data_IF_397743336140
#
_entry.id   IF_397743336140
#
_cell.length_a   1.000
_cell.length_b   1.000
_cell.length_c   1.000
_cell.angle_alpha   90.00
_cell.angle_beta   90.00
_cell.angle_gamma   90.00
#
_symmetry.space_group_name_H-M   'P 1'
#
loop_
_entity.id
_entity.type
_entity.pdbx_description
1 polymer ?
#
# COMPACT_ATOMS: atom_id res chain seq x y z
N UNK A 1 -11.54 20.59 -15.92
CA UNK A 1 -11.15 19.30 -14.77
C UNK A 1 -11.07 17.97 -16.11
N UNK A 2 -12.22 17.32 -16.51
CA UNK A 2 -12.10 16.34 -17.80
C UNK A 2 -11.48 16.51 -18.31
N UNK A 3 -11.73 17.61 -18.99
CA UNK A 3 -11.37 17.74 -20.52
C UNK A 3 -9.70 18.53 -20.32
N UNK A 4 -9.18 19.22 -19.22
CA UNK A 4 -8.08 19.04 -18.78
C UNK A 4 -7.06 17.48 -19.15
N UNK A 5 -7.72 16.62 -18.04
CA UNK A 5 -7.55 15.26 -18.50
C UNK A 5 -7.06 14.68 -19.99
N UNK A 6 -8.20 14.75 -20.97
CA UNK A 6 -8.34 14.04 -22.28
C UNK A 6 -6.87 15.25 -23.15
N UNK A 7 -6.93 16.29 -22.67
CA UNK A 7 -6.19 17.35 -23.43
C UNK A 7 -4.45 16.86 -23.18
N UNK A 8 -4.10 16.38 -21.52
CA UNK A 8 -2.70 16.47 -21.00
C UNK A 8 -2.10 14.99 -21.81
N UNK A 9 -3.14 14.18 -21.88
CA UNK A 9 -3.41 12.37 -21.87
C UNK A 9 -3.01 12.59 -23.18
N UNK A 10 -4.03 13.01 -24.35
CA UNK A 10 -3.46 12.89 -25.63
C UNK A 10 -2.21 13.81 -26.16
N UNK A 11 -2.35 15.03 -25.20
CA UNK A 11 -0.55 15.58 -25.49
C UNK A 11 0.42 14.64 -25.24
N UNK A 12 0.18 13.80 -24.42
CA UNK A 12 1.55 12.79 -23.70
C UNK A 12 1.51 11.62 -25.29
N UNK A 13 0.18 11.04 -25.32
CA UNK A 13 0.31 10.19 -26.35
C UNK A 13 0.68 10.58 -27.93
N UNK A 14 0.74 11.92 -28.23
CA UNK A 14 0.98 12.89 -29.59
C UNK A 14 2.54 13.12 -29.51
N UNK A 15 3.24 12.49 -28.24
CA UNK A 15 4.71 13.02 -28.03
C UNK A 15 4.53 14.74 -27.49
N UNK A 16 4.59 15.59 -27.54
CA UNK A 16 4.03 16.81 -27.16
C UNK A 16 4.51 17.23 -25.86
N UNK A 17 4.65 16.15 -25.25
CA UNK A 17 4.57 16.80 -23.91
C UNK A 17 5.65 15.25 -23.30
N UNK A 18 6.76 15.90 -22.89
CA UNK A 18 7.59 14.65 -22.14
C UNK A 18 7.65 14.86 -21.21
N UNK A 19 6.73 13.94 -20.13
CA UNK A 19 6.81 13.98 -18.77
C UNK A 19 8.65 13.99 -17.64
N UNK A 20 8.47 15.57 -17.60
CA UNK A 20 9.80 14.99 -16.29
C UNK A 20 8.98 14.49 -15.11
N UNK A 21 9.75 13.89 -13.90
CA UNK A 21 9.78 13.37 -12.94
C UNK A 21 8.55 14.20 -12.24
N UNK A 22 7.85 14.96 -12.40
CA UNK A 22 6.75 15.98 -11.65
C UNK A 22 5.49 15.24 -12.37
N UNK A 23 5.31 14.81 -13.56
CA UNK A 23 4.05 14.17 -14.26
C UNK A 23 3.76 12.67 -13.75
N UNK A 24 4.84 11.84 -13.30
CA UNK A 24 4.53 10.66 -12.82
C UNK A 24 3.77 10.80 -11.63
N UNK A 25 4.02 11.19 -10.89
CA UNK A 25 3.15 12.40 -9.65
C UNK A 25 1.62 13.13 -10.16
N UNK A 26 1.63 13.56 -11.07
CA UNK A 26 0.39 13.72 -11.69
C UNK A 26 -0.66 12.81 -12.07
N UNK A 27 0.41 12.17 -13.07
CA UNK A 27 -0.59 11.00 -13.43
C UNK A 27 -0.83 9.60 -12.81
N UNK A 28 -0.12 9.23 -11.30
CA UNK A 28 -0.62 8.47 -10.29
C UNK A 28 -1.62 9.05 -9.40
N UNK A 29 -1.66 10.39 -9.10
CA UNK A 29 -2.71 11.14 -8.61
C UNK A 29 -4.10 11.24 -9.21
N UNK A 30 -4.21 11.25 -10.36
CA UNK A 30 -5.03 11.44 -11.76
C UNK A 30 -5.69 10.13 -11.64
N UNK A 31 -4.92 9.14 -11.98
CA UNK A 31 -5.44 7.73 -12.13
C UNK A 31 -6.04 7.05 -10.74
N UNK A 32 -5.72 7.51 -9.22
CA UNK A 32 -6.48 7.49 -8.20
C UNK A 32 -7.71 8.27 -7.71
N UNK A 33 -7.62 9.41 -8.63
CA UNK A 33 -8.86 10.50 -9.03
C UNK A 33 -9.81 9.64 -9.53
N UNK A 34 -9.60 8.90 -10.68
CA UNK A 34 -10.72 7.99 -12.24
C UNK A 34 -11.01 7.05 -11.02
N UNK A 35 -10.36 6.60 -10.17
CA UNK A 35 -10.89 4.86 -9.89
C UNK A 35 -11.86 5.23 -8.69
N UNK A 36 -11.79 6.42 -7.67
CA UNK A 36 -12.45 6.68 -6.12
C UNK A 36 -13.59 7.71 -6.63
N UNK A 37 -13.88 8.41 -7.77
CA UNK A 37 -15.01 9.81 -7.88
C UNK A 37 -14.53 10.56 -6.74
N UNK A 38 -15.03 11.58 -6.83
CA UNK A 38 -14.93 12.85 -5.76
C UNK A 38 -15.01 12.80 -4.30
N UNK A 39 -14.09 11.83 -4.03
CA UNK A 39 -13.41 11.47 -2.55
C UNK A 39 -12.47 12.54 -2.35
N UNK A 40 -11.77 13.06 -2.23
CA UNK A 40 -11.40 13.77 -1.81
C UNK A 40 -9.66 13.13 -1.80
N UNK A 41 -8.50 12.72 -2.21
CA UNK A 41 -7.27 12.01 -2.67
C UNK A 41 -6.90 12.02 -1.03
N UNK A 42 -6.86 11.05 -0.19
CA UNK A 42 -6.41 11.26 1.11
C UNK A 42 -4.92 11.90 1.15
N UNK A 43 -4.91 13.14 1.37
CA UNK A 43 -3.19 13.53 1.58
C UNK A 43 -2.43 13.31 0.85
N UNK A 44 -2.53 13.15 -0.50
CA UNK A 44 -1.67 12.41 -1.19
C UNK A 44 -0.52 13.16 -1.38
N UNK A 45 -0.49 14.70 -1.56
CA UNK A 45 -0.09 15.52 -1.26
C UNK A 45 1.51 15.60 -0.82
N UNK A 46 1.57 15.03 0.32
CA UNK A 46 2.62 15.26 1.35
C UNK A 46 3.43 13.79 1.53
N UNK A 47 2.64 12.55 0.84
CA UNK A 47 3.73 11.27 0.57
C UNK A 47 4.96 10.87 -0.45
N UNK A 48 5.19 11.98 -1.13
CA UNK A 48 6.16 11.62 -2.46
C UNK A 48 7.68 12.31 -2.53
N UNK A 49 8.69 12.17 -1.66
CA UNK A 49 9.45 13.26 -0.92
C UNK A 49 10.45 12.02 0.01
N UNK A 50 11.46 11.46 -0.55
CA UNK A 50 12.54 10.42 -0.02
C UNK A 50 12.24 10.72 1.32
N UNK A 51 11.94 9.47 2.45
CA UNK A 51 12.90 9.10 3.42
C UNK A 51 12.91 9.97 4.74
N UNK A 52 12.36 10.80 4.26
CA UNK A 52 12.68 12.15 5.53
C UNK A 52 11.60 12.95 5.72
N UNK A 53 9.80 11.73 6.13
CA UNK A 53 8.75 13.01 5.85
C UNK A 53 7.92 13.33 6.77
N UNK A 54 8.65 13.19 7.87
CA UNK A 54 7.30 13.53 9.12
C UNK A 54 7.46 15.35 9.35
N UNK A 55 8.37 15.85 8.84
CA UNK A 55 8.67 17.80 9.16
C UNK A 55 7.09 18.63 8.45
N UNK A 56 6.58 17.17 7.37
CA UNK A 56 5.38 18.67 6.87
C UNK A 56 3.99 17.92 7.30
N UNK A 57 3.64 16.91 7.92
CA UNK A 57 1.80 17.01 8.25
C UNK A 57 2.12 17.71 10.08
N UNK A 58 1.51 18.81 9.46
CA UNK A 58 1.40 20.46 10.11
C UNK A 58 0.56 20.15 11.47
N UNK A 59 -0.14 19.11 11.48
CA UNK A 59 -1.15 19.90 12.21
C UNK A 59 -1.67 18.25 13.18
N UNK A 60 -2.26 17.69 14.42
CA UNK A 60 -2.67 16.74 14.73
C UNK A 60 -3.71 15.68 14.62
N UNK A 61 -4.40 16.62 14.12
CA UNK A 61 -5.63 16.13 12.87
C UNK A 61 -5.10 15.66 11.80
N UNK A 62 -4.32 16.13 10.54
CA UNK A 62 -3.89 15.65 9.77
C UNK A 62 -2.84 14.29 10.04
N UNK A 63 -2.56 14.01 11.19
CA UNK A 63 -1.65 12.94 11.85
C UNK A 63 -2.31 11.80 11.77
N UNK A 64 -3.64 12.06 12.47
CA UNK A 64 -4.53 11.50 13.41
C UNK A 64 -5.15 10.34 11.91
N UNK A 65 -6.06 11.89 10.85
CA UNK A 65 -6.60 10.62 9.57
C UNK A 65 -5.14 10.01 9.29
N UNK A 66 -4.24 9.98 9.00
CA UNK A 66 -3.02 9.50 8.72
C UNK A 66 -2.76 8.22 9.40
N UNK A 67 -3.21 8.02 10.66
CA UNK A 67 -3.03 6.85 11.65
C UNK A 67 -4.16 6.03 10.94
N UNK A 68 -5.34 6.66 11.09
CA UNK A 68 -6.54 5.80 10.81
C UNK A 68 -6.19 5.13 9.20
N UNK A 69 -5.64 5.84 8.65
CA UNK A 69 -5.92 4.79 6.63
C UNK A 69 -4.92 4.27 7.14
N UNK A 70 -3.25 4.85 7.63
CA UNK A 70 -2.51 3.28 7.77
C UNK A 70 -2.76 2.10 8.21
N UNK A 71 -3.79 2.20 9.67
CA UNK A 71 -4.38 1.32 10.75
C UNK A 71 -5.18 0.24 9.79
N UNK A 72 -6.28 0.77 8.38
CA UNK A 72 -6.99 -0.24 7.96
C UNK A 72 -6.08 -0.74 6.76
N UNK A 73 -5.15 0.36 6.09
CA UNK A 73 -4.21 -0.78 5.35
C UNK A 73 -3.64 -1.96 5.80
N UNK A 74 -3.14 -2.11 7.13
CA UNK A 74 -2.79 -3.00 7.87
C UNK A 74 -3.65 -4.45 7.60
N UNK A 75 -4.76 -3.63 8.08
CA UNK A 75 -6.25 -4.46 8.69
C UNK A 75 -6.33 -5.33 7.04
N UNK A 76 -6.75 -4.46 6.15
CA UNK A 76 -7.44 -4.92 4.69
C UNK A 76 -6.03 -5.48 3.58
N UNK A 77 -4.57 -6.02 4.66
CA UNK A 77 -3.72 -6.11 4.08
C UNK A 77 -3.16 -5.59 2.77
N UNK A 78 -3.20 -4.20 3.02
CA UNK A 78 -2.42 -3.89 2.31
C UNK A 78 -0.75 -3.83 2.25
N UNK A 79 -0.79 -3.11 3.40
CA UNK A 79 0.74 -3.32 4.07
C UNK A 79 1.22 -4.85 4.80
N UNK A 80 1.81 -5.54 4.30
CA UNK A 80 1.80 -6.64 4.86
C UNK A 80 3.70 -6.85 6.11
N UNK A 81 3.04 -5.86 7.37
CA UNK A 81 4.30 -6.51 8.58
C UNK A 81 4.46 -7.60 8.69
N UNK A 82 5.59 -7.85 9.46
CA UNK A 82 6.04 -9.44 10.06
C UNK A 82 5.42 -9.37 10.83
N UNK A 83 5.36 -10.15 11.72
CA UNK A 83 4.42 -10.81 12.96
C UNK A 83 5.13 -9.64 14.45
N UNK A 84 5.77 -10.12 14.39
CA UNK A 84 6.62 -8.83 15.36
C UNK A 84 6.43 -7.76 15.81
N UNK A 85 6.29 -6.43 13.95
CA UNK A 85 5.98 -5.25 13.80
C UNK A 85 4.62 -5.11 13.58
N UNK A 86 3.52 -6.60 13.37
CA UNK A 86 2.58 -6.41 13.34
C UNK A 86 1.75 -6.04 15.39
N UNK A 87 2.75 -7.13 15.62
CA UNK A 87 2.19 -6.81 17.34
C UNK A 87 2.18 -5.92 18.29
N UNK A 88 3.42 -5.09 17.63
CA UNK A 88 3.99 -4.21 17.97
C UNK A 88 3.05 -2.77 17.68
N UNK A 89 2.92 -2.56 16.23
CA UNK A 89 1.51 -1.74 15.82
C UNK A 89 0.61 -2.13 16.27
N UNK A 90 -0.25 -3.71 17.05
CA UNK A 90 -1.56 -3.46 17.64
C UNK A 90 -1.10 -2.88 18.96
N UNK A 91 -0.09 -3.30 19.60
CA UNK A 91 -0.12 -2.39 20.81
C UNK A 91 -0.06 -0.91 20.91
N UNK A 92 0.82 -0.47 19.89
CA UNK A 92 0.53 1.15 19.58
C UNK A 92 -0.74 1.67 19.39
N UNK A 93 -1.76 1.10 18.38
CA UNK A 93 -3.24 1.56 18.50
C UNK A 93 -3.88 0.95 19.56
N UNK A 94 -3.86 -0.10 20.30
CA UNK A 94 -4.38 -0.21 21.86
C UNK A 94 -4.02 1.46 22.40
N UNK A 95 -2.49 1.59 22.51
CA UNK A 95 -2.18 3.33 23.24
C UNK A 95 -2.94 3.92 22.70
N UNK A 96 -3.12 4.03 20.95
CA UNK A 96 -3.81 5.60 21.02
C UNK A 96 -4.89 5.71 21.55
N UNK A 97 -5.86 4.28 21.65
CA UNK A 97 -7.30 4.17 21.29
C UNK A 97 -7.59 4.41 22.87
N UNK A 98 -7.28 3.80 23.43
CA UNK A 98 -7.00 3.74 25.52
C UNK A 98 -6.20 4.20 26.27
N UNK A 99 -5.47 4.51 25.86
CA UNK A 99 -4.66 5.54 26.54
C UNK A 99 -3.66 4.36 27.06
N UNK A 100 -3.63 4.35 28.86
CA UNK A 100 -2.69 3.22 29.32
C UNK A 100 -3.49 1.89 29.86
N UNK A 101 -3.01 0.51 29.56
CA UNK A 101 -3.63 -0.62 29.13
C UNK A 101 -4.12 -1.35 30.98
N UNK A 102 -5.66 -0.90 30.64
CA UNK A 102 -6.39 -1.26 31.70
C UNK A 102 -5.42 -2.32 33.24
N UNK A 103 -6.48 -2.02 34.36
CA UNK A 103 -5.84 -3.21 34.94
C UNK A 103 -5.92 -4.81 34.67
N UNK A 104 -5.05 -5.74 35.07
CA UNK A 104 -5.09 -6.83 34.54
C UNK A 104 -6.15 -7.90 34.94
N UNK A 105 -6.88 -7.55 35.50
CA UNK A 105 -8.49 -8.33 36.04
C UNK A 105 -8.94 -7.68 34.43
N UNK A 106 -9.24 -6.94 33.80
CA UNK A 106 -10.00 -6.48 32.95
C UNK A 106 -9.17 -6.74 31.48
N UNK A 107 -9.85 -8.01 31.00
CA UNK A 107 -8.78 -8.64 29.80
C UNK A 107 -9.69 -8.71 27.90
N UNK A 108 -10.58 -8.19 28.13
CA UNK A 108 -12.02 -8.16 27.35
C UNK A 108 -12.35 -6.85 26.66
N UNK A 109 -11.26 -5.57 26.99
CA UNK A 109 -11.26 -4.49 26.36
C UNK A 109 -10.84 -4.47 24.92
N UNK A 110 -10.59 -5.15 23.78
CA UNK A 110 -10.52 -4.90 22.94
C UNK A 110 -10.45 -6.63 22.39
N UNK A 111 -10.45 -6.65 21.03
CA UNK A 111 -10.48 -7.84 20.26
C UNK A 111 -9.78 -8.12 19.19
N UNK A 112 -8.75 -8.79 19.10
CA UNK A 112 -7.34 -9.30 18.51
C UNK A 112 -7.91 -8.81 16.70
N UNK A 113 -8.93 -9.19 16.33
CA UNK A 113 -9.47 -9.17 14.64
C UNK A 113 -9.48 -7.19 14.58
N UNK A 114 -9.96 -6.54 15.73
CA UNK A 114 -9.44 -4.96 14.91
C UNK A 114 -8.29 -4.45 15.22
N UNK A 115 -7.22 -5.30 15.79
CA UNK A 115 -6.00 -4.80 15.56
C UNK A 115 -4.98 -5.83 14.58
N UNK A 116 -5.59 -6.80 14.48
CA UNK A 116 -3.98 -7.55 13.42
C UNK A 116 -4.83 -7.92 12.75
N UNK A 117 -4.44 -8.36 11.34
CA UNK A 117 -4.53 -8.79 9.96
C UNK A 117 -5.52 -10.24 10.26
N UNK A 118 -6.27 -11.21 9.88
CA UNK A 118 -6.52 -11.87 9.69
C UNK A 118 -5.75 -13.47 9.75
N UNK A 119 -4.67 -13.13 8.97
CA UNK A 119 -3.61 -14.60 8.91
C UNK A 119 -2.48 -14.56 10.48
N UNK A 120 -2.90 -13.64 10.86
CA UNK A 120 -2.32 -13.60 12.86
C UNK A 120 -3.20 -14.13 13.55
N UNK A 121 -4.59 -13.59 13.59
CA UNK A 121 -5.67 -14.26 14.16
C UNK A 121 -5.69 -15.72 14.20
N UNK A 122 -5.81 -16.52 12.80
CA UNK A 122 -6.10 -17.89 12.54
C UNK A 122 -4.98 -18.92 13.84
N UNK A 123 -4.29 -18.32 14.80
CA UNK A 123 -4.07 -19.05 15.69
C UNK A 123 -4.88 -20.12 16.08
N UNK A 124 -4.64 -21.16 17.65
CA UNK A 124 -5.41 -22.63 17.73
C UNK A 124 -5.53 -21.58 19.03
N UNK A 125 -4.85 -20.57 19.86
CA UNK A 125 -5.84 -19.88 20.78
C UNK A 125 -5.29 -18.39 20.66
N UNK A 126 -6.48 -17.76 20.36
CA UNK A 126 -6.94 -16.20 20.56
C UNK A 126 -6.89 -15.82 22.11
N UNK A 127 -7.20 -16.42 22.93
CA UNK A 127 -7.24 -16.22 24.55
C UNK A 127 -5.48 -15.74 25.08
N UNK A 128 -4.41 -16.68 24.49
CA UNK A 128 -3.17 -15.91 24.48
C UNK A 128 -2.61 -15.50 23.53
N UNK A 129 -3.18 -14.73 22.21
CA UNK A 129 -3.25 -13.75 21.36
C UNK A 129 -3.44 -12.61 22.24
N UNK A 130 -4.38 -13.10 23.03
CA UNK A 130 -5.30 -11.06 23.55
C UNK A 130 -4.03 -11.36 24.69
N UNK A 131 -3.71 -12.03 25.60
CA UNK A 131 -3.04 -12.17 26.67
C UNK A 131 -1.20 -11.41 25.89
N UNK A 132 -1.09 -11.92 25.33
CA UNK A 132 0.25 -11.19 24.25
C UNK A 132 0.35 -9.80 24.32
N UNK A 133 -0.75 -9.25 23.27
CA UNK A 133 -1.43 -7.64 23.02
C UNK A 133 -1.35 -7.00 24.41
N UNK A 134 -2.07 -7.64 25.03
CA UNK A 134 -2.07 -6.86 26.12
C UNK A 134 -1.30 -6.77 27.15
N UNK A 135 0.19 -7.73 27.27
CA UNK A 135 1.46 -7.61 27.53
C UNK A 135 1.95 -6.21 27.10
N UNK A 136 2.07 -6.47 25.48
CA UNK A 136 2.73 -5.69 24.69
C UNK A 136 2.13 -4.18 25.27
N UNK A 137 0.89 -3.96 25.23
CA UNK A 137 -0.09 -2.91 25.29
C UNK A 137 0.79 -1.89 27.01
N UNK A 138 1.09 -2.72 27.49
CA UNK A 138 1.21 -2.33 28.89
C UNK A 138 2.65 -1.60 28.70
N UNK A 139 3.27 -2.25 27.89
CA UNK A 139 4.81 -1.22 27.68
C UNK A 139 5.12 -0.08 27.35
N UNK A 140 4.10 0.26 26.68
CA UNK A 140 3.39 1.91 26.61
C UNK A 140 2.66 2.90 27.40
N UNK A 141 2.92 2.59 28.48
CA UNK A 141 1.69 3.17 29.60
C UNK A 141 3.01 4.51 29.73
N UNK A 142 2.03 5.47 29.86
CA UNK A 142 2.69 6.61 30.14
C UNK A 142 2.90 7.64 28.15
N UNK A 143 3.08 6.65 27.19
CA UNK A 143 2.90 7.42 26.13
C UNK A 143 1.29 8.08 25.69
N UNK A 144 1.66 8.79 25.33
CA UNK A 144 -0.03 10.24 24.52
C UNK A 144 -0.29 9.37 23.17
N UNK A 145 -1.84 9.61 23.10
CA UNK A 145 -2.30 9.01 21.99
C UNK A 145 -1.76 9.30 20.73
N UNK A 146 -1.34 10.88 20.56
CA UNK A 146 -0.49 11.57 19.74
C UNK A 146 1.31 10.94 19.30
N UNK A 147 1.71 10.59 20.16
CA UNK A 147 2.86 9.84 20.06
C UNK A 147 2.94 8.48 19.80
N UNK A 148 1.61 7.76 20.48
CA UNK A 148 1.53 6.78 19.74
C UNK A 148 1.38 6.20 18.25
N UNK A 149 0.46 7.29 17.84
CA UNK A 149 -0.03 7.38 16.19
C UNK A 149 1.17 7.09 15.50
N UNK A 150 1.99 8.61 16.07
CA UNK A 150 2.97 9.07 15.03
C UNK A 150 3.99 7.82 15.47
N UNK A 151 4.52 7.22 16.60
CA UNK A 151 5.22 5.69 16.31
C UNK A 151 4.61 4.66 15.42
N UNK A 152 3.49 4.57 15.36
CA UNK A 152 2.52 3.55 14.33
C UNK A 152 3.14 3.63 12.98
N UNK A 153 2.53 4.94 12.38
CA UNK A 153 3.09 5.73 11.02
C UNK A 153 4.89 5.55 11.22
N UNK A 154 5.38 5.75 11.88
CA UNK A 154 6.85 5.53 12.04
C UNK A 154 7.19 4.20 11.54
N UNK A 155 6.96 3.15 12.02
CA UNK A 155 7.13 1.62 11.94
C UNK A 155 6.32 1.37 10.68
N UNK A 156 5.30 1.73 10.69
CA UNK A 156 4.83 1.27 8.78
C UNK A 156 5.66 2.44 7.40
N UNK A 157 6.01 3.01 8.12
CA UNK A 157 6.62 3.89 6.52
C UNK A 157 8.55 4.03 6.30
N UNK A 158 8.47 2.52 7.12
CA UNK A 158 9.85 1.17 6.94
C UNK A 158 9.29 0.12 6.04
N UNK A 159 8.55 0.03 5.91
CA UNK A 159 7.36 -0.89 4.57
C UNK A 159 7.83 -0.43 3.38
N UNK A 160 8.13 -1.56 2.69
CA UNK A 160 8.25 -1.14 0.83
C UNK A 160 6.99 -0.79 0.20
N UNK A 161 5.43 -1.70 0.95
CA UNK A 161 4.55 -1.21 0.29
C UNK A 161 3.91 -0.03 1.30
N UNK A 162 4.16 0.47 1.30
CA UNK A 162 3.94 1.84 2.31
C UNK A 162 3.38 2.84 1.38
N UNK A 163 2.10 3.37 1.43
CA UNK A 163 1.52 4.03 0.15
C UNK A 163 1.43 3.26 -1.23
N UNK A 164 1.19 1.93 -1.01
CA UNK A 164 1.06 1.16 -2.52
C UNK A 164 -0.08 0.80 -2.66
N UNK A 165 -0.58 1.76 -3.91
CA UNK A 165 -1.51 1.09 -5.07
C UNK A 165 -1.52 -0.28 -5.85
N UNK A 166 -1.98 -0.91 -4.91
CA UNK A 166 -1.72 -2.97 -5.33
C UNK A 166 -3.06 -3.10 -5.93
N UNK A 167 -2.40 -3.54 -7.65
CA UNK A 167 -3.74 -3.76 -8.66
C UNK A 167 -3.13 -5.45 -8.63
N UNK A 168 -3.97 -6.00 -8.88
CA UNK A 168 -3.73 -7.48 -9.76
C UNK A 168 -3.67 -7.78 -10.96
N UNK A 169 -2.62 -8.47 -11.43
CA UNK A 169 -2.48 -8.75 -13.15
C UNK A 169 -2.00 -9.92 -13.26
N UNK A 170 -1.85 -10.53 -14.82
CA UNK A 170 -1.86 -11.58 -15.23
C UNK A 170 -0.13 -11.08 -16.40
N UNK A 171 0.20 -12.03 -16.34
CA UNK A 171 1.44 -12.49 -17.20
C UNK A 171 1.10 -12.38 -18.84
N UNK A 172 0.02 -12.91 -19.08
CA UNK A 172 -0.36 -13.10 -20.33
C UNK A 172 -1.83 -12.84 -20.11
N UNK A 173 -2.17 -12.84 -21.56
CA UNK A 173 -3.64 -12.27 -22.05
C UNK A 173 -4.66 -13.10 -21.45
N UNK A 174 -5.90 -12.52 -20.37
CA UNK A 174 -6.78 -13.38 -19.93
C UNK A 174 -7.93 -14.23 -21.21
N UNK A 175 -7.92 -14.89 -21.58
CA UNK A 175 -9.03 -15.44 -22.94
C UNK A 175 -9.95 -15.77 -22.35
N UNK A 176 -10.82 -15.64 -23.30
CA UNK A 176 -12.62 -15.48 -22.75
C UNK A 176 -13.23 -16.30 -22.47
N UNK A 177 -13.09 -18.17 -22.54
CA UNK A 177 -13.60 -19.26 -22.24
C UNK A 177 -13.14 -20.05 -20.91
N UNK A 178 -11.74 -19.55 -20.43
CA UNK A 178 -11.68 -20.36 -19.16
C UNK A 178 -10.66 -19.05 -18.53
N UNK A 179 -11.35 -18.74 -17.26
CA UNK A 179 -11.34 -17.24 -16.85
C UNK A 179 -9.64 -17.41 -16.55
N UNK A 180 -8.66 -17.14 -17.23
CA UNK A 180 -7.16 -17.07 -17.19
C UNK A 180 -7.07 -16.52 -15.31
N UNK A 181 -7.61 -17.58 -14.08
CA UNK A 181 -7.51 -16.60 -13.32
C UNK A 181 -5.77 -15.91 -12.93
N UNK A 182 -5.64 -15.09 -12.09
CA UNK A 182 -4.87 -13.93 -12.20
C UNK A 182 -3.92 -14.74 -10.91
N UNK A 183 -2.87 -15.50 -11.63
CA UNK A 183 -1.80 -16.39 -11.14
C UNK A 183 -1.20 -16.24 -12.33
N UNK A 184 0.42 -16.44 -12.24
CA UNK A 184 1.48 -17.16 -13.34
C UNK A 184 1.02 -18.20 -13.55
N UNK A 185 1.57 -18.13 -14.94
CA UNK A 185 1.17 -19.45 -15.80
C UNK A 185 2.34 -20.81 -15.19
N UNK A 186 3.48 -20.29 -14.76
CA UNK A 186 4.61 -20.96 -14.42
C UNK A 186 4.72 -21.91 -12.82
N UNK A 187 3.80 -20.79 -11.68
CA UNK A 187 4.09 -20.98 -10.27
C UNK A 187 2.72 -21.33 -9.86
N UNK A 188 1.84 -21.20 -10.85
CA UNK A 188 -0.41 -20.68 -10.11
C UNK A 188 -0.21 -19.64 -9.23
N UNK A 189 0.56 -18.71 -9.07
CA UNK A 189 0.64 -17.47 -7.95
C UNK A 189 -0.23 -16.26 -8.53
N UNK A 190 -0.64 -15.61 -7.38
CA UNK A 190 -1.19 -14.61 -7.65
C UNK A 190 -0.29 -13.08 -7.77
N UNK A 191 -0.10 -12.40 -9.18
CA UNK A 191 0.68 -11.22 -9.08
C UNK A 191 0.03 -10.07 -8.96
N UNK A 192 0.69 -9.18 -8.61
CA UNK A 192 0.39 -8.14 -8.41
C UNK A 192 1.93 -6.87 -8.70
N UNK A 193 1.06 -5.83 -9.15
CA UNK A 193 1.39 -4.24 -8.99
C UNK A 193 1.40 -3.33 -8.16
N UNK A 194 2.26 -2.67 -7.54
CA UNK A 194 2.36 -2.05 -6.67
C UNK A 194 2.91 -0.80 -6.94
N UNK A 195 1.75 0.17 -7.52
CA UNK A 195 2.05 1.94 -7.72
C UNK A 195 2.97 2.40 -6.32
N UNK A 196 4.08 2.75 -6.44
CA UNK A 196 4.48 3.37 -5.41
C UNK A 196 5.23 5.03 -5.32
N UNK A 197 5.55 5.65 -4.27
CA UNK A 197 5.99 7.02 -4.68
C UNK A 197 7.82 6.76 -5.35
N UNK A 198 8.53 5.93 -5.16
CA UNK A 198 9.77 5.24 -5.34
C UNK A 198 9.62 4.64 -7.00
N UNK A 199 8.70 4.11 -7.59
CA UNK A 199 8.23 2.92 -8.29
C UNK A 199 7.46 2.33 -8.39
N UNK A 200 7.32 0.85 -9.11
CA UNK A 200 6.58 0.26 -9.43
C UNK A 200 7.79 -1.00 -9.02
N UNK A 201 6.46 -1.56 -7.97
CA UNK A 201 6.68 -3.00 -7.17
C UNK A 201 5.99 -3.94 -8.07
N UNK A 202 6.83 -5.21 -8.78
CA UNK A 202 6.29 -6.33 -9.03
C UNK A 202 6.21 -7.36 -8.14
N UNK A 203 4.79 -8.04 -7.30
CA UNK A 203 4.83 -9.34 -6.39
C UNK A 203 4.26 -10.58 -7.04
N UNK A 204 4.57 -11.39 -6.22
CA UNK A 204 3.71 -12.81 -6.08
C UNK A 204 3.54 -13.28 -4.95
N UNK A 205 1.91 -13.73 -4.68
CA UNK A 205 1.36 -14.41 -3.47
C UNK A 205 2.45 -15.58 -3.44
N UNK A 206 2.80 -15.91 -2.11
CA UNK A 206 3.58 -16.78 -1.79
C UNK A 206 2.59 -17.14 -0.33
N UNK A 207 1.28 -18.20 -0.63
CA UNK A 207 0.63 -18.35 0.33
C UNK A 207 -0.31 -16.44 0.65
N UNK A 208 -0.05 -16.42 2.39
CA UNK A 208 -0.53 -14.76 2.48
C UNK A 208 0.04 -13.99 2.39
N UNK A 209 1.29 -13.90 1.85
CA UNK A 209 2.37 -13.26 2.01
C UNK A 209 2.81 -12.82 0.63
N UNK A 210 2.68 -11.07 0.30
CA UNK A 210 3.86 -10.75 -1.04
C UNK A 210 4.96 -10.86 -0.82
N UNK A 211 5.90 -11.46 -1.96
CA UNK A 211 6.82 -11.44 -2.29
C UNK A 211 7.51 -10.61 -3.44
N UNK A 212 8.16 -9.62 -3.43
CA UNK A 212 9.00 -8.93 -4.26
C UNK A 212 9.04 -9.48 -5.43
N UNK A 213 9.07 -9.64 -6.71
CA UNK A 213 10.08 -9.81 -7.57
C UNK A 213 10.57 -9.25 -8.38
N UNK A 214 10.32 -7.84 -8.86
CA UNK A 214 10.72 -7.11 -9.20
C UNK A 214 10.47 -5.71 -9.26
N UNK A 215 11.68 -4.46 -8.86
CA UNK A 215 10.86 -3.16 -8.67
C UNK A 215 11.52 -2.19 -9.52
N UNK A 216 11.17 -1.55 -10.27
CA UNK A 216 11.40 -0.60 -11.38
C UNK A 216 11.21 1.02 -10.60
N UNK A 217 12.23 1.19 -10.40
CA UNK A 217 12.40 2.63 -9.50
C UNK A 217 11.81 3.60 -11.19
N UNK A 218 10.98 5.33 -10.31
CA UNK A 218 10.75 5.88 -11.89
C UNK A 218 12.07 6.57 -12.67
N UNK A 219 13.45 6.53 -11.57
CA UNK A 219 14.18 7.37 -12.55
C UNK A 219 15.41 6.90 -13.76
N UNK A 220 14.70 5.29 -13.64
CA UNK A 220 15.07 3.82 -14.57
C UNK A 220 13.85 4.01 -15.49
N UNK A 221 13.02 4.13 -15.14
CA UNK A 221 11.85 4.06 -16.19
C UNK A 221 11.50 5.08 -17.30
N UNK A 222 11.84 4.31 -18.65
CA UNK A 222 11.35 5.48 -19.64
C UNK A 222 10.52 4.74 -20.17
N UNK A 223 9.55 4.14 -19.92
CA UNK A 223 8.34 4.07 -20.89
C UNK A 223 7.14 3.34 -19.70
N UNK A 224 6.17 4.28 -19.69
CA UNK A 224 4.91 3.64 -18.71
C UNK A 224 3.77 3.30 -19.88
N UNK A 225 3.31 2.34 -20.16
CA UNK A 225 2.12 2.27 -21.45
C UNK A 225 0.88 1.74 -20.83
N UNK A 226 -0.45 1.86 -20.82
CA UNK A 226 -1.83 1.47 -20.59
C UNK A 226 -2.46 1.06 -22.18
N UNK A 227 -2.71 -0.38 -22.50
CA UNK A 227 -3.76 0.37 -23.73
C UNK A 227 -4.65 -1.14 -23.35
N UNK A 228 -5.66 -0.27 -22.94
CA UNK A 228 -6.93 -1.46 -22.73
C UNK A 228 -6.79 -2.47 -21.58
N UNK A 229 -6.03 -3.34 -21.77
CA UNK A 229 -5.78 -4.34 -20.51
C UNK A 229 -4.59 -4.58 -20.34
N UNK A 230 -3.76 -4.40 -20.93
CA UNK A 230 -2.04 -4.38 -21.69
C UNK A 230 -1.25 -3.18 -21.09
N UNK A 231 -0.76 -3.73 -19.69
CA UNK A 231 0.21 -2.60 -18.98
C UNK A 231 1.68 -3.10 -19.51
N UNK A 232 2.18 -2.14 -19.94
CA UNK A 232 4.04 -1.72 -20.16
C UNK A 232 5.01 -1.15 -19.88
N UNK A 233 5.93 -1.89 -18.88
CA UNK A 233 7.15 -1.32 -18.43
C UNK A 233 7.90 -1.06 -19.62
N UNK A 234 8.92 -0.39 -19.23
CA UNK A 234 10.32 -0.34 -19.76
C UNK A 234 11.17 0.75 -19.21
N UNK A 235 11.75 -0.30 -18.31
CA UNK A 235 13.23 0.26 -17.56
C UNK A 235 14.44 0.30 -18.14
N UNK A 236 15.44 0.81 -17.68
CA UNK A 236 16.88 0.81 -18.51
C UNK A 236 17.94 1.53 -16.93
N UNK A 237 18.12 0.44 -16.67
CA UNK A 237 19.23 0.10 -15.55
C UNK A 237 20.64 0.08 -16.01
N UNK A 238 21.05 1.36 -16.25
CA UNK A 238 23.32 1.45 -16.98
C UNK A 238 23.05 0.96 -18.47
N UNK A 239 23.02 0.08 -19.00
CA UNK A 239 23.06 -0.49 -20.33
C UNK A 239 22.02 -1.82 -20.57
N UNK A 240 21.64 -1.83 -19.38
CA UNK A 240 20.60 -2.86 -19.60
C UNK A 240 19.18 -2.44 -19.95
N UNK A 241 18.07 -2.69 -20.90
CA UNK A 241 16.76 -2.43 -21.01
C UNK A 241 16.05 -3.46 -20.59
N UNK A 242 14.94 -4.01 -19.72
CA UNK A 242 14.31 -4.65 -19.68
C UNK A 242 12.88 -4.25 -19.31
N UNK A 243 11.82 -5.05 -20.31
CA UNK A 243 10.44 -4.76 -20.76
C UNK A 243 9.57 -5.63 -20.06
N UNK A 244 8.85 -5.08 -19.30
CA UNK A 244 8.02 -5.93 -18.33
C UNK A 244 6.28 -5.77 -18.83
N UNK A 245 5.83 -6.78 -19.43
CA UNK A 245 4.39 -6.99 -19.77
C UNK A 245 3.24 -7.13 -18.60
N UNK A 246 2.25 -6.89 -18.35
CA UNK A 246 1.00 -7.38 -17.37
C UNK A 246 -0.04 -7.07 -18.26
N UNK A 247 -1.04 -7.95 -17.36
CA UNK A 247 -2.67 -7.58 -18.35
C UNK A 247 -3.48 -7.44 -16.87
N UNK A 248 -4.51 -6.25 -17.04
CA UNK A 248 -5.66 -6.49 -16.09
C UNK A 248 -6.62 -6.90 -16.95
N UNK A 249 -7.40 -6.91 -15.87
CA UNK A 249 -9.39 -7.55 -15.75
C UNK A 249 -9.78 -6.20 -16.49
N UNK A 250 -11.00 -6.66 -16.97
CA UNK A 250 -12.02 -5.56 -17.36
C UNK A 250 -11.76 -4.31 -16.11
N UNK A 251 -11.79 -3.31 -17.19
CA UNK A 251 -12.00 -1.81 -17.12
C UNK A 251 -13.54 -1.65 -17.39
N UNK A 252 -14.47 -1.92 -16.46
CA UNK A 252 -15.93 -1.31 -16.86
C UNK A 252 -15.93 -0.07 -16.68
N UNK A 253 -16.62 0.62 -17.65
CA UNK A 253 -16.64 2.02 -17.69
C UNK A 253 -17.81 2.56 -16.85
#
# INVERSE_FOLDING_TARGET
>A
MHELYLQVRRDIIEERIQPRRDAAYELAALALQAEFGNRPPPVIHDYFDNQHYLPQVRTDVTMHELYLQVRRDIIEERIQPRRDAAYELAALALQAEFGNRPPPVIHDYFDNQHYLPQRYCNSDDPKRLQSVLAEMHGHYAGTKSSDAEHKFIQICQRHRDFGAHLHRVFRNKPTGNHGAAPFDPDTGAALWIAIMPRGIGVYEEQGPVRELLAEHLWQDTQTLQFDRKKFVIIAVEGSQQTESIFYTDHHTK
#
